data_IF_853640212371
#
_entry.id   IF_853640212371
#
_cell.length_a   1.000
_cell.length_b   1.000
_cell.length_c   1.000
_cell.angle_alpha   90.00
_cell.angle_beta   90.00
_cell.angle_gamma   90.00
#
_symmetry.space_group_name_H-M   'P 1'
#
loop_
_entity.id
_entity.type
_entity.pdbx_description
1 polymer ?
#
# COMPACT_ATOMS: atom_id res chain seq x y z
N UNK A 1 51.67 48.16 19.50
CA UNK A 1 51.90 46.90 19.89
C UNK A 1 51.48 46.50 20.64
N UNK A 2 50.26 46.41 21.24
CA UNK A 2 50.27 45.68 22.40
C UNK A 2 48.84 44.35 22.38
N UNK A 3 49.26 43.45 22.74
CA UNK A 3 48.62 41.68 22.77
C UNK A 3 47.90 41.61 23.69
N UNK A 4 46.75 41.65 24.03
CA UNK A 4 45.81 40.81 24.96
C UNK A 4 45.54 39.32 24.69
N UNK A 5 46.00 38.59 25.57
CA UNK A 5 46.01 37.40 25.78
C UNK A 5 44.88 36.92 26.64
N UNK A 6 43.59 36.65 25.46
CA UNK A 6 42.61 35.89 26.75
C UNK A 6 42.82 34.45 26.70
N UNK A 7 42.82 34.15 27.86
CA UNK A 7 43.12 32.95 29.03
C UNK A 7 41.60 32.39 29.27
N UNK A 8 40.98 31.63 28.57
CA UNK A 8 39.97 31.22 28.82
C UNK A 8 40.42 29.64 29.95
N UNK A 9 39.69 29.48 30.99
CA UNK A 9 39.83 28.59 32.07
C UNK A 9 39.10 27.18 31.39
N UNK A 10 39.66 26.38 31.65
CA UNK A 10 38.52 25.10 31.24
C UNK A 10 38.16 24.54 32.62
N UNK A 11 36.89 24.19 33.33
CA UNK A 11 36.03 23.55 34.13
C UNK A 11 36.25 22.62 33.71
N UNK A 12 36.84 21.52 34.85
CA UNK A 12 36.68 19.90 34.83
C UNK A 12 35.96 19.64 35.33
N UNK A 13 34.72 19.44 34.45
CA UNK A 13 33.26 18.47 34.92
C UNK A 13 33.81 17.39 35.00
N UNK A 14 33.41 16.82 36.38
CA UNK A 14 33.50 15.20 36.99
C UNK A 14 32.72 14.43 36.00
N UNK A 15 33.43 13.76 35.23
CA UNK A 15 32.12 11.97 34.75
C UNK A 15 31.75 11.08 35.91
N UNK A 16 30.10 11.32 35.32
CA UNK A 16 29.93 10.07 36.68
C UNK A 16 29.85 8.65 35.87
N UNK A 17 30.07 8.05 36.22
CA UNK A 17 29.88 6.59 35.47
C UNK A 17 28.45 6.28 35.48
N UNK A 18 27.91 5.96 34.30
CA UNK A 18 27.02 4.96 33.87
C UNK A 18 26.36 3.99 34.91
N UNK A 19 25.41 3.89 35.47
CA UNK A 19 24.85 2.74 36.59
C UNK A 19 23.97 1.60 35.45
N UNK A 20 24.20 0.77 35.46
CA UNK A 20 23.43 -0.26 34.32
C UNK A 20 21.92 -0.87 35.05
N UNK A 21 21.52 -0.06 34.26
CA UNK A 21 19.82 -0.77 34.82
C UNK A 21 19.22 -2.38 34.61
N UNK A 22 18.53 -3.22 35.51
CA UNK A 22 18.59 -4.32 35.30
C UNK A 22 17.00 -4.70 34.91
N UNK A 23 16.69 -4.20 33.46
CA UNK A 23 15.36 -4.53 32.78
C UNK A 23 15.70 -5.13 31.23
N UNK A 24 15.98 -6.02 31.15
CA UNK A 24 16.05 -6.56 29.79
C UNK A 24 16.01 -8.33 29.89
N UNK A 25 15.09 -8.90 30.50
CA UNK A 25 15.10 -10.42 29.94
C UNK A 25 14.18 -10.60 29.12
N UNK A 26 14.94 -11.93 27.82
CA UNK A 26 14.77 -11.78 26.65
C UNK A 26 13.22 -12.58 26.36
N UNK A 27 12.58 -12.44 25.85
CA UNK A 27 11.24 -13.46 25.47
C UNK A 27 11.98 -15.11 25.07
N UNK A 28 10.97 -15.98 26.40
CA UNK A 28 11.62 -17.34 25.57
C UNK A 28 11.31 -17.88 24.56
N UNK A 29 12.47 -18.70 23.71
CA UNK A 29 11.81 -19.28 22.48
C UNK A 29 10.13 -19.67 22.37
N UNK A 30 9.31 -19.68 21.72
CA UNK A 30 8.44 -20.81 21.34
C UNK A 30 8.82 -21.28 20.41
N UNK A 31 8.43 -22.92 21.26
CA UNK A 31 8.92 -23.79 20.13
C UNK A 31 7.28 -24.00 18.55
N UNK A 32 7.90 -24.22 17.75
CA UNK A 32 7.37 -24.45 16.95
C UNK A 32 6.93 -25.57 16.22
N UNK A 33 5.49 -25.69 16.84
CA UNK A 33 4.95 -27.16 16.89
C UNK A 33 4.89 -27.15 15.08
N UNK A 34 5.66 -28.18 14.74
CA UNK A 34 5.21 -28.80 12.78
C UNK A 34 4.00 -29.47 13.26
N UNK A 35 3.00 -28.45 11.27
CA UNK A 35 1.98 -29.54 10.79
C UNK A 35 2.34 -30.97 10.64
N UNK A 36 1.62 -31.89 10.86
CA UNK A 36 1.83 -33.10 10.45
C UNK A 36 1.95 -33.55 8.77
N UNK A 37 3.11 -33.77 8.43
CA UNK A 37 2.94 -34.51 7.52
C UNK A 37 2.64 -35.37 6.71
N UNK A 38 1.51 -35.37 5.51
CA UNK A 38 0.95 -36.37 4.85
C UNK A 38 1.98 -36.94 3.92
N UNK A 39 1.87 -38.15 4.80
CA UNK A 39 3.23 -39.05 4.32
C UNK A 39 1.89 -40.07 3.29
N UNK A 40 2.43 -40.02 2.08
CA UNK A 40 2.45 -41.54 0.55
C UNK A 40 2.72 -42.75 1.62
N UNK A 41 1.40 -43.57 1.41
CA UNK A 41 1.66 -44.76 0.14
C UNK A 41 1.14 -45.97 -0.16
N UNK A 42 0.24 -46.08 -1.14
CA UNK A 42 0.04 -47.60 -1.42
C UNK A 42 -0.88 -48.34 -0.81
N UNK A 43 -2.35 -48.59 -1.67
CA UNK A 43 -2.49 -49.60 -2.51
C UNK A 43 -2.47 -51.29 -1.92
N UNK A 44 -3.94 -51.32 -1.93
CA UNK A 44 -4.19 -52.81 -2.56
C UNK A 44 -5.77 -52.70 -2.77
N UNK A 45 -6.19 -52.62 -3.93
CA UNK A 45 -7.23 -53.41 -5.21
C UNK A 45 -8.78 -54.02 -4.17
N UNK A 46 -9.49 -53.90 -4.80
CA UNK A 46 -10.31 -54.12 -5.78
C UNK A 46 -11.41 -53.42 -6.49
N UNK A 47 -11.69 -53.01 -7.85
CA UNK A 47 -12.90 -52.96 -8.46
C UNK A 47 -13.75 -51.44 -8.79
N UNK A 48 -13.78 -51.15 -10.31
CA UNK A 48 -14.12 -50.69 -10.53
C UNK A 48 -15.41 -49.03 -10.22
N UNK A 49 -15.79 -48.24 -11.07
CA UNK A 49 -15.92 -47.27 -12.03
C UNK A 49 -16.25 -45.92 -12.25
N UNK A 50 -16.31 -45.44 -13.13
CA UNK A 50 -15.62 -44.27 -13.58
C UNK A 50 -16.77 -43.29 -13.06
N UNK A 51 -16.32 -41.83 -13.11
CA UNK A 51 -16.91 -40.52 -12.62
C UNK A 51 -16.84 -39.54 -12.12
N UNK A 52 -16.12 -38.49 -12.57
CA UNK A 52 -15.50 -36.92 -12.29
C UNK A 52 -16.56 -36.43 -11.08
N UNK A 53 -15.60 -35.22 -10.73
CA UNK A 53 -15.64 -34.08 -9.99
C UNK A 53 -17.36 -33.40 -10.01
N UNK A 54 -17.42 -32.12 -9.54
CA UNK A 54 -17.19 -31.46 -8.59
C UNK A 54 -18.36 -30.96 -7.72
N UNK A 55 -18.66 -30.30 -6.62
CA UNK A 55 -19.77 -29.75 -5.76
C UNK A 55 -19.36 -27.99 -6.24
N UNK A 56 -20.81 -28.08 -7.26
CA UNK A 56 -20.92 -26.94 -7.21
C UNK A 56 -22.10 -26.50 -6.80
N UNK A 57 -22.48 -25.36 -6.75
CA UNK A 57 -23.69 -24.44 -6.10
C UNK A 57 -25.18 -24.15 -6.65
N UNK A 58 -26.38 -23.88 -6.51
CA UNK A 58 -27.42 -23.22 -6.10
C UNK A 58 -28.94 -23.42 -6.25
N UNK A 59 -28.86 -22.99 -4.61
CA UNK A 59 -30.31 -23.18 -4.12
C UNK A 59 -30.85 -21.91 -4.93
N UNK A 60 -32.08 -22.14 -5.76
CA UNK A 60 -33.58 -21.07 -6.39
C UNK A 60 -34.27 -21.22 -5.55
N UNK A 61 -34.79 -20.05 -5.39
CA UNK A 61 -36.18 -20.12 -5.35
C UNK A 61 -36.90 -18.05 -5.17
N UNK A 62 -37.15 -18.33 -6.15
CA UNK A 62 -38.10 -16.71 -6.15
C UNK A 62 -39.68 -17.17 -5.58
N UNK A 63 -39.97 -16.27 -5.06
CA UNK A 63 -41.34 -16.09 -3.99
C UNK A 63 -42.33 -15.64 -4.83
N UNK A 64 -43.95 -16.32 -4.90
CA UNK A 64 -45.07 -15.75 -5.44
C UNK A 64 -45.53 -15.00 -5.47
N UNK A 65 -46.28 -14.00 -6.25
CA UNK A 65 -46.88 -13.02 -6.47
C UNK A 65 -48.52 -13.23 -6.26
N UNK A 66 -48.86 -12.88 -4.93
CA UNK A 66 -50.77 -13.15 -4.61
C UNK A 66 -51.40 -11.63 -5.25
N UNK A 67 -52.98 -12.16 -5.89
CA UNK A 67 -53.53 -11.60 -6.31
C UNK A 67 -54.63 -10.84 -5.59
N UNK A 68 -54.86 -9.59 -5.69
CA UNK A 68 -56.28 -9.09 -5.68
C UNK A 68 -57.45 -9.48 -4.59
N UNK A 69 -57.89 -8.47 -3.75
CA UNK A 69 -59.40 -8.49 -3.37
C UNK A 69 -59.48 -6.81 -3.33
N UNK A 70 -61.00 -6.08 -3.13
CA UNK A 70 -60.89 -4.61 -3.99
C UNK A 70 -61.95 -4.23 -2.62
N UNK A 71 -62.59 -3.03 -2.48
CA UNK A 71 -63.39 -2.52 -1.72
C UNK A 71 -63.63 -2.19 -0.36
N UNK A 72 -64.19 -1.35 0.24
CA UNK A 72 -64.55 -0.13 0.05
C UNK A 72 -64.87 0.75 1.07
N UNK A 73 -65.37 1.71 1.32
CA UNK A 73 -66.01 2.67 2.70
C UNK A 73 -65.21 2.49 3.93
N UNK A 74 -65.08 3.87 4.35
CA UNK A 74 -65.97 4.66 5.30
C UNK A 74 -64.86 5.81 5.51
N UNK A 75 -65.82 7.28 5.45
CA UNK A 75 -65.03 8.79 5.77
C UNK A 75 -64.89 8.79 7.18
N UNK A 76 -64.04 9.71 7.38
CA UNK A 76 -63.68 9.68 8.51
C UNK A 76 -62.26 10.72 8.68
N UNK A 77 -62.36 12.10 8.75
CA UNK A 77 -61.75 13.30 9.78
C UNK A 77 -60.28 13.40 8.95
N UNK A 78 -60.10 13.82 8.01
CA UNK A 78 -58.61 14.68 8.05
C UNK A 78 -57.98 15.46 8.75
N UNK A 79 -57.15 14.45 9.63
CA UNK A 79 -56.27 15.23 10.88
C UNK A 79 -55.38 15.50 9.85
N UNK A 80 -54.77 16.65 9.50
CA UNK A 80 -53.42 16.67 8.90
C UNK A 80 -52.58 16.57 10.19
N UNK A 81 -51.76 15.90 10.58
CA UNK A 81 -50.75 15.96 11.48
C UNK A 81 -49.48 16.26 10.40
N UNK A 82 -49.34 17.41 10.55
CA UNK A 82 -47.88 18.31 9.82
C UNK A 82 -46.74 17.27 10.55
N UNK A 83 -46.42 16.17 10.45
CA UNK A 83 -45.30 15.41 10.52
C UNK A 83 -44.15 16.22 10.16
N UNK A 84 -43.49 16.91 11.50
CA UNK A 84 -42.50 17.26 11.18
C UNK A 84 -41.28 16.42 11.66
N UNK A 85 -41.18 15.49 9.93
CA UNK A 85 -40.29 14.40 10.62
C UNK A 85 -38.71 15.37 9.98
N UNK A 86 -38.16 15.35 11.43
CA UNK A 86 -36.50 16.06 11.78
C UNK A 86 -36.25 14.52 10.72
N UNK A 87 -35.54 14.83 9.18
CA UNK A 87 -35.21 13.78 8.84
C UNK A 87 -33.62 14.03 9.12
N UNK A 88 -32.97 12.52 10.17
CA UNK A 88 -32.01 12.19 10.19
C UNK A 88 -31.06 11.98 9.29
N UNK A 89 -30.33 12.95 9.28
CA UNK A 89 -29.31 12.94 7.72
C UNK A 89 -28.36 11.85 8.13
N UNK A 90 -28.74 10.52 7.58
CA UNK A 90 -27.59 9.55 8.05
C UNK A 90 -25.74 10.63 7.96
N UNK A 91 -24.87 10.62 8.83
CA UNK A 91 -23.80 10.70 8.73
C UNK A 91 -23.16 10.15 7.06
N UNK A 92 -23.17 10.84 5.96
CA UNK A 92 -21.90 10.53 4.82
C UNK A 92 -20.98 9.93 5.40
N UNK A 93 -20.51 8.75 5.48
CA UNK A 93 -19.16 8.26 5.19
C UNK A 93 -18.18 8.67 4.10
N UNK A 94 -18.21 9.77 5.32
CA UNK A 94 -16.72 10.95 4.43
C UNK A 94 -15.50 10.04 4.11
N UNK A 95 -15.72 9.12 3.02
CA UNK A 95 -14.63 8.16 2.39
C UNK A 95 -13.33 9.58 1.71
N UNK A 96 -12.10 9.62 2.24
CA UNK A 96 -11.54 10.20 1.74
C UNK A 96 -10.88 10.16 0.14
N UNK A 97 -11.22 10.68 -1.23
CA UNK A 97 -10.99 10.40 -2.47
C UNK A 97 -9.85 10.83 -2.71
N UNK A 98 -9.03 10.36 -3.90
CA UNK A 98 -7.38 11.01 -3.82
C UNK A 98 -7.75 11.85 -4.55
N UNK A 99 -8.87 12.81 -5.00
CA UNK A 99 -8.69 14.12 -4.89
C UNK A 99 -8.76 14.63 -3.86
N UNK A 100 -9.05 14.31 -2.79
CA UNK A 100 -9.65 15.25 -1.56
C UNK A 100 -7.72 15.08 -1.11
N UNK A 101 -6.58 14.70 -1.60
CA UNK A 101 -5.31 14.87 -1.20
C UNK A 101 -4.85 16.12 -2.13
N UNK A 102 -5.52 16.65 -3.00
CA UNK A 102 -4.75 17.46 -4.05
C UNK A 102 -5.56 19.06 -3.74
N UNK A 103 -4.44 20.30 -3.49
CA UNK A 103 -4.58 21.27 -2.84
C UNK A 103 -5.00 22.33 -4.22
N UNK A 104 -4.90 21.47 -5.25
CA UNK A 104 -5.59 22.09 -6.59
C UNK A 104 -6.70 21.03 -7.13
N UNK A 105 -8.01 21.00 -6.38
CA UNK A 105 -8.74 20.01 -7.09
C UNK A 105 -9.15 19.60 -8.85
N UNK A 106 -8.50 20.92 -9.43
CA UNK A 106 -8.73 20.85 -10.66
C UNK A 106 -7.25 20.08 -11.49
N UNK A 107 -6.20 20.06 -10.74
CA UNK A 107 -5.01 19.52 -11.28
C UNK A 107 -4.99 18.35 -11.54
N UNK A 108 -4.35 17.27 -12.75
CA UNK A 108 -4.72 16.19 -12.99
C UNK A 108 -3.30 15.37 -12.25
N UNK A 109 -4.64 14.01 -12.00
CA UNK A 109 -3.22 13.47 -11.43
C UNK A 109 -2.42 12.23 -12.49
N UNK A 110 -1.04 12.46 -12.18
CA UNK A 110 -0.45 12.05 -13.26
C UNK A 110 0.34 10.42 -12.89
N UNK A 111 0.06 10.08 -14.25
CA UNK A 111 0.25 8.45 -13.57
C UNK A 111 1.65 8.25 -14.70
N UNK A 112 2.50 7.46 -13.88
CA UNK A 112 3.74 7.23 -14.61
C UNK A 112 4.02 6.13 -14.42
N UNK A 113 4.32 5.46 -15.76
CA UNK A 113 4.97 3.71 -15.53
C UNK A 113 6.33 3.62 -15.30
N UNK A 114 6.93 2.44 -14.67
CA UNK A 114 8.10 2.07 -14.58
C UNK A 114 8.40 0.53 -14.62
N UNK A 115 8.99 -0.13 -15.80
CA UNK A 115 8.99 -1.68 -15.60
C UNK A 115 10.24 -1.88 -14.82
N UNK A 116 10.31 -2.67 -13.89
CA UNK A 116 11.50 -3.31 -13.32
C UNK A 116 11.86 -4.67 -13.72
N UNK A 117 13.13 -4.82 -14.63
CA UNK A 117 13.64 -5.51 -15.66
C UNK A 117 12.57 -5.50 -16.83
N UNK A 118 13.14 -6.67 -18.08
CA UNK A 118 12.68 -6.56 -19.28
C UNK A 118 11.58 -8.36 -19.16
N UNK A 119 11.03 -8.44 -20.26
CA UNK A 119 10.70 -10.22 -20.25
C UNK A 119 11.88 -10.26 -21.52
N UNK A 120 12.83 -10.00 -21.41
CA UNK A 120 14.01 -10.84 -22.22
C UNK A 120 14.81 -11.03 -21.06
N UNK A 121 14.95 -10.38 -19.90
CA UNK A 121 15.80 -10.60 -18.57
C UNK A 121 16.61 -9.92 -18.02
N UNK A 122 16.85 -8.84 -18.81
CA UNK A 122 17.72 -7.57 -18.60
C UNK A 122 16.82 -6.73 -17.20
N UNK A 123 18.05 -6.70 -16.34
CA UNK A 123 18.22 -6.09 -15.32
C UNK A 123 18.21 -4.50 -15.00
N UNK A 124 17.19 -3.96 -15.60
CA UNK A 124 17.08 -2.25 -15.77
C UNK A 124 15.49 -1.81 -15.41
N UNK A 125 15.46 -0.33 -14.83
CA UNK A 125 15.04 -0.14 -14.69
C UNK A 125 14.42 1.22 -15.89
N UNK A 126 13.04 0.76 -16.51
CA UNK A 126 12.72 1.59 -17.55
C UNK A 126 10.91 2.36 -17.66
N UNK A 127 11.60 3.70 -17.74
CA UNK A 127 12.58 4.58 -17.69
C UNK A 127 13.43 4.35 -17.18
N UNK A 128 14.82 4.60 -16.60
CA UNK A 128 16.18 4.61 -15.72
C UNK A 128 15.79 6.33 -15.39
N UNK A 129 15.30 6.74 -15.51
CA UNK A 129 15.26 8.24 -15.28
C UNK A 129 13.72 8.81 -14.91
N UNK A 130 13.15 9.16 -13.54
CA UNK A 130 12.33 9.20 -13.55
C UNK A 130 11.92 10.75 -12.68
N UNK A 131 10.75 11.64 -13.16
CA UNK A 131 11.36 12.67 -13.26
C UNK A 131 9.32 13.55 -12.42
N UNK A 132 9.44 14.19 -11.45
CA UNK A 132 7.97 14.14 -10.86
C UNK A 132 7.94 15.75 -10.42
N UNK A 133 7.41 16.47 -10.24
CA UNK A 133 7.06 17.73 -9.99
C UNK A 133 6.18 18.21 -8.29
N UNK A 134 7.34 18.44 -7.81
CA UNK A 134 7.03 18.93 -6.39
C UNK A 134 5.45 19.38 -6.19
N UNK A 135 4.69 18.66 -4.92
CA UNK A 135 3.51 19.24 -4.66
C UNK A 135 2.25 18.52 -5.66
N UNK A 136 2.40 17.59 -6.59
CA UNK A 136 1.57 16.94 -7.63
C UNK A 136 1.36 15.59 -7.01
N UNK A 137 0.63 15.26 -6.77
CA UNK A 137 -0.40 13.61 -6.64
C UNK A 137 0.23 13.13 -8.39
N UNK A 138 0.94 12.01 -7.83
CA UNK A 138 1.31 11.16 -8.88
C UNK A 138 1.07 9.40 -8.61
N UNK A 139 0.39 8.63 -9.64
CA UNK A 139 0.22 7.55 -9.57
C UNK A 139 1.74 6.42 -10.23
N UNK A 140 2.81 6.12 -9.46
CA UNK A 140 3.12 5.42 -9.91
C UNK A 140 3.52 3.50 -10.23
N UNK A 141 3.15 3.48 -11.66
CA UNK A 141 2.83 1.98 -11.84
C UNK A 141 4.21 1.13 -11.85
N UNK A 142 4.03 0.47 -11.05
CA UNK A 142 5.43 -0.37 -11.15
C UNK A 142 4.88 -1.66 -11.92
N UNK A 143 5.58 -2.24 -12.75
CA UNK A 143 5.19 -3.42 -13.47
C UNK A 143 6.82 -4.74 -13.38
N UNK A 144 6.64 -5.99 -12.84
CA UNK A 144 7.61 -6.64 -13.26
C UNK A 144 7.67 -7.55 -14.72
N UNK A 145 7.69 -7.48 -15.64
CA UNK A 145 7.43 -8.33 -16.94
C UNK A 145 8.27 -9.80 -16.96
N UNK A 146 9.58 -9.87 -15.92
CA UNK A 146 10.44 -10.31 -15.69
C UNK A 146 10.45 -11.91 -15.11
N UNK A 147 10.88 -12.48 -15.11
CA UNK A 147 11.12 -14.24 -14.27
C UNK A 147 11.62 -13.65 -13.07
N UNK A 148 12.37 -12.57 -12.94
CA UNK A 148 13.21 -12.29 -12.09
C UNK A 148 12.53 -11.25 -10.40
N UNK A 149 12.64 -11.67 -9.33
CA UNK A 149 12.26 -10.89 -8.20
C UNK A 149 13.23 -9.39 -8.40
N UNK A 150 12.53 -8.17 -8.45
CA UNK A 150 12.95 -6.80 -8.57
C UNK A 150 12.37 -6.18 -7.26
N UNK A 151 13.39 -4.98 -6.58
CA UNK A 151 12.93 -4.10 -5.98
C UNK A 151 12.81 -2.66 -6.51
N UNK A 152 11.93 -2.04 -5.81
CA UNK A 152 12.36 -0.38 -6.53
C UNK A 152 12.76 0.01 -5.01
N UNK A 153 14.04 0.30 -5.06
CA UNK A 153 14.65 0.96 -3.43
C UNK A 153 15.45 2.05 -4.12
N UNK A 154 14.56 3.00 -3.39
CA UNK A 154 14.63 4.54 -3.35
C UNK A 154 14.29 5.58 -2.29
N UNK A 155 15.34 4.91 -1.03
CA UNK A 155 15.02 5.29 0.44
C UNK A 155 15.35 6.88 0.51
N UNK A 156 16.47 7.40 0.23
CA UNK A 156 16.21 8.93 -0.38
C UNK A 156 15.29 9.65 -0.36
N UNK A 157 14.80 8.96 -1.66
CA UNK A 157 13.09 9.48 -2.26
C UNK A 157 11.97 9.60 -1.28
N UNK A 158 12.61 8.02 -0.82
CA UNK A 158 10.91 7.91 0.00
C UNK A 158 10.67 8.66 1.23
N UNK A 159 12.09 9.60 2.29
CA UNK A 159 11.83 10.32 2.73
C UNK A 159 11.51 11.55 2.56
N UNK A 160 11.27 11.78 1.04
CA UNK A 160 10.96 12.79 0.53
C UNK A 160 9.63 13.00 -0.14
N UNK A 161 8.74 12.32 0.08
CA UNK A 161 7.41 12.20 -0.99
C UNK A 161 6.85 12.31 0.53
N UNK A 162 4.79 12.78 0.23
CA UNK A 162 4.05 12.31 1.04
C UNK A 162 3.55 10.96 0.60
N UNK A 163 3.61 9.47 1.26
CA UNK A 163 2.98 8.71 0.67
C UNK A 163 1.34 8.82 1.19
N UNK A 164 0.78 7.94 0.09
CA UNK A 164 -0.61 8.24 0.51
C UNK A 164 -1.03 6.51 0.63
N UNK A 165 -0.80 6.03 -0.12
CA UNK A 165 -0.89 4.57 -0.32
C UNK A 165 -0.23 3.54 -1.23
N UNK A 166 0.08 2.34 -0.82
CA UNK A 166 0.58 1.40 -2.25
C UNK A 166 -0.46 0.36 -2.29
N UNK A 167 -1.08 0.12 -3.52
CA UNK A 167 -1.74 -0.99 -3.94
C UNK A 167 -1.47 -1.88 -4.79
N UNK A 168 -1.65 -3.34 -4.00
CA UNK A 168 -0.83 -4.51 -5.02
C UNK A 168 -1.46 -5.77 -4.90
N UNK A 169 -1.62 -6.33 -6.21
CA UNK A 169 -1.93 -7.72 -6.16
C UNK A 169 -3.85 -7.61 -6.71
N UNK A 170 -3.90 -8.55 -6.94
CA UNK A 170 -5.71 -8.94 -7.28
C UNK A 170 -6.65 -10.25 -6.43
N UNK A 171 -7.67 -9.39 -5.48
CA UNK A 171 -7.50 -7.90 -5.51
C UNK A 171 -6.60 -7.71 -4.87
N UNK A 172 -6.86 -5.87 -5.18
CA UNK A 172 -5.61 -4.90 -4.09
C UNK A 172 -5.76 -5.01 -2.73
N UNK A 173 -4.83 -5.23 -1.89
CA UNK A 173 -4.54 -4.65 -0.12
C UNK A 173 -3.69 -3.44 -0.71
N UNK A 174 -4.38 -2.69 -0.06
CA UNK A 174 -3.79 -1.18 0.46
C UNK A 174 -2.89 -1.30 1.49
N UNK A 175 -1.97 -0.66 1.38
CA UNK A 175 -0.83 -0.67 2.18
C UNK A 175 -0.26 0.81 2.71
N UNK A 176 -0.53 1.56 4.03
CA UNK A 176 -0.55 2.64 4.40
C UNK A 176 0.99 2.81 5.42
N UNK A 177 1.27 4.22 5.49
CA UNK A 177 2.27 4.46 6.38
C UNK A 177 3.76 4.93 5.54
N UNK A 178 5.28 4.71 6.13
CA UNK A 178 6.26 4.86 5.35
C UNK A 178 6.78 3.89 4.12
N UNK A 179 6.52 4.40 3.15
CA UNK A 179 7.23 3.23 1.99
C UNK A 179 8.90 3.37 1.89
N UNK A 180 9.57 2.57 1.95
CA UNK A 180 11.04 2.69 1.57
C UNK A 180 10.98 1.84 0.50
N UNK A 181 10.82 0.64 0.03
CA UNK A 181 11.06 0.09 -0.60
C UNK A 181 9.81 -0.79 -1.73
N UNK A 182 9.53 -1.83 -2.96
CA UNK A 182 8.55 -1.93 -3.28
C UNK A 182 9.13 -3.37 -3.83
N UNK A 183 8.68 -4.55 -3.40
CA UNK A 183 9.53 -5.73 -4.28
C UNK A 183 8.14 -6.11 -5.22
N UNK A 184 8.89 -6.79 -5.81
CA UNK A 184 8.02 -7.01 -7.38
C UNK A 184 8.34 -8.60 -7.99
N UNK A 185 7.68 -9.82 -7.58
CA UNK A 185 7.99 -10.92 -8.07
C UNK A 185 7.54 -10.65 -9.08
N UNK A 186 8.39 -12.21 -9.80
CA UNK A 186 7.71 -12.20 -11.13
C UNK A 186 6.51 -12.24 -11.56
N UNK A 187 6.19 -10.73 -12.67
CA UNK A 187 4.67 -11.09 -13.55
C UNK A 187 4.17 -9.90 -12.04
N UNK A 188 4.48 -9.18 -11.07
CA UNK A 188 4.00 -8.69 -10.07
C UNK A 188 3.89 -7.26 -10.60
N UNK A 189 2.58 -6.52 -9.76
CA UNK A 189 2.52 -5.23 -10.36
C UNK A 189 1.94 -4.29 -9.06
N UNK A 190 2.28 -3.26 -8.92
CA UNK A 190 1.78 -2.69 -7.86
C UNK A 190 1.60 -0.87 -7.94
N UNK A 191 0.90 -0.45 -7.32
CA UNK A 191 0.39 1.07 -7.74
C UNK A 191 1.00 2.16 -6.37
N UNK A 192 1.77 2.86 -6.25
CA UNK A 192 2.00 3.76 -5.65
C UNK A 192 2.14 4.82 -5.30
N UNK A 193 0.84 5.55 -4.41
CA UNK A 193 0.18 6.95 -4.79
C UNK A 193 1.13 7.73 -3.74
N UNK A 194 1.63 8.90 -4.23
CA UNK A 194 2.53 9.97 -3.17
C UNK A 194 2.18 11.24 -3.83
N UNK A 195 2.69 12.48 -3.52
CA UNK A 195 2.85 13.65 -3.53
C UNK A 195 4.66 14.05 -3.47
N UNK A 196 5.24 14.51 -4.46
CA UNK A 196 6.40 14.74 -3.80
C UNK A 196 6.64 15.89 -3.23
N UNK A 197 7.60 16.02 -2.37
CA UNK A 197 7.78 17.36 -1.00
C UNK A 197 9.06 17.80 -1.67
N UNK A 198 10.37 17.52 -1.55
CA UNK A 198 11.79 18.38 -1.38
C UNK A 198 12.37 18.37 -2.71
N UNK A 199 12.47 19.10 -4.07
CA UNK A 199 12.86 18.99 -4.87
C UNK A 199 14.60 18.50 -4.85
N UNK A 200 15.18 17.25 -5.71
CA UNK A 200 16.56 17.26 -5.45
C UNK A 200 16.67 15.84 -6.46
N UNK A 201 17.37 15.27 -6.29
CA UNK A 201 18.17 14.32 -7.36
C UNK A 201 18.19 13.09 -6.21
N UNK A 202 17.64 11.95 -6.50
CA UNK A 202 17.27 10.74 -5.70
C UNK A 202 17.95 9.11 -6.36
N UNK A 203 18.83 8.36 -5.99
CA UNK A 203 19.18 7.15 -6.46
C UNK A 203 17.98 6.01 -6.50
N UNK A 204 17.73 5.52 -7.22
CA UNK A 204 17.14 4.61 -7.40
C UNK A 204 17.59 2.96 -7.39
N UNK A 205 17.74 1.98 -7.29
CA UNK A 205 18.55 0.67 -7.40
C UNK A 205 17.34 -0.17 -6.72
N UNK A 206 18.09 -1.49 -7.39
CA UNK A 206 17.23 -3.01 -7.08
C UNK A 206 18.30 -3.31 -6.27
N UNK A 207 18.56 -3.73 -4.66
CA UNK A 207 19.07 -4.19 -3.57
C UNK A 207 19.09 -5.91 -3.48
N UNK A 208 18.38 -6.89 -4.76
CA UNK A 208 18.57 -8.08 -4.95
C UNK A 208 19.97 -8.43 -5.01
N UNK A 209 20.15 -9.48 -4.31
CA UNK A 209 21.90 -10.00 -4.63
C UNK A 209 22.00 -10.06 -6.11
N UNK A 210 23.39 -9.67 -6.79
CA UNK A 210 23.20 -10.16 -7.98
C UNK A 210 23.05 -8.44 -9.17
N UNK A 211 21.90 -7.82 -8.10
CA UNK A 211 21.13 -6.99 -9.46
C UNK A 211 21.64 -5.80 -8.94
N UNK A 212 23.56 -5.79 -8.84
CA UNK A 212 23.90 -4.15 -8.24
C UNK A 212 23.93 -3.09 -9.14
N UNK A 213 23.90 -3.78 -10.55
CA UNK A 213 23.94 -3.45 -11.58
C UNK A 213 22.22 -2.22 -12.07
N UNK A 214 21.52 -3.05 -11.59
CA UNK A 214 20.21 -2.16 -11.90
C UNK A 214 20.12 -0.94 -11.17
N UNK A 215 19.99 0.10 -11.73
CA UNK A 215 20.51 1.45 -11.12
C UNK A 215 19.80 2.32 -12.16
N UNK A 216 19.09 3.82 -11.13
CA UNK A 216 18.44 4.74 -11.69
C UNK A 216 18.05 5.70 -11.21
N UNK A 217 17.32 6.57 -11.73
CA UNK A 217 17.37 8.30 -10.77
C UNK A 217 15.98 9.07 -10.64
N UNK A 218 15.44 9.28 -9.74
CA UNK A 218 14.06 9.82 -9.10
C UNK A 218 14.71 11.41 -9.09
N UNK A 219 14.19 12.62 -10.22
CA UNK A 219 14.12 13.71 -10.02
C UNK A 219 12.71 14.62 -9.44
N UNK A 220 12.97 15.30 -8.45
CA UNK A 220 11.49 16.18 -7.79
C UNK A 220 12.39 17.64 -8.34
N UNK A 221 11.21 18.22 -9.78
CA UNK A 221 11.82 19.14 -9.73
C UNK A 221 10.48 20.38 -8.82
N UNK A 222 11.02 21.41 -8.96
CA UNK A 222 10.58 22.87 -8.28
C UNK A 222 9.24 23.09 -9.44
N UNK A 223 7.69 23.61 -8.73
CA UNK A 223 7.17 23.78 -9.36
C UNK A 223 7.43 25.41 -10.20
N UNK A 224 7.11 25.59 -11.68
CA UNK A 224 7.13 26.69 -12.08
C UNK A 224 6.42 27.58 -11.24
N UNK A 225 6.68 28.68 -11.02
CA UNK A 225 6.13 29.69 -10.16
C UNK A 225 5.36 30.57 -11.37
#
# INVERSE_FOLDING_TARGET
MHVASNRLHISQDRVKPFGIHPWFLPPRAQRWVQPPTCASFRQNAVVADVGNTPCDAAASQASATSRRHALSLLAGNAVVLTSNAVGMAAPSTAWAALKDYNLDPNQPIEEVAVQLGTENGQYAFIPSTLEFTAGKIYKLKLRNPSTSTHYFTAFEFAEKVFSIMVLAGDPAVEVKGGIQEVALKAGASATWVFIPIKPGKYPLRCTVKGHDAMVGQIIIKRPVQ
#
